data_IF_861939163487
#
_entry.id   IF_861939163487
#
_cell.length_a   1.000
_cell.length_b   1.000
_cell.length_c   1.000
_cell.angle_alpha   90.00
_cell.angle_beta   90.00
_cell.angle_gamma   90.00
#
_symmetry.space_group_name_H-M   'P 1'
#
loop_
_entity.id
_entity.type
_entity.pdbx_description
1 polymer ?
#
# COMPACT_ATOMS: atom_id res chain seq x y z
N UNK A 1 -15.86 -14.79 -17.35
CA UNK A 1 -15.34 -15.43 -16.02
C UNK A 1 -15.90 -14.92 -15.12
N UNK A 2 -17.18 -15.49 -14.53
CA UNK A 2 -17.83 -14.44 -13.63
C UNK A 2 -17.39 -14.22 -12.13
N UNK A 3 -17.24 -13.22 -11.72
CA UNK A 3 -16.95 -13.44 -10.47
C UNK A 3 -17.75 -13.64 -9.48
N UNK A 4 -18.06 -14.27 -8.44
CA UNK A 4 -19.02 -14.43 -7.89
C UNK A 4 -18.40 -13.76 -6.52
N UNK A 5 -19.55 -12.93 -6.26
CA UNK A 5 -19.41 -11.88 -4.79
C UNK A 5 -19.45 -12.73 -3.82
N UNK A 6 -18.49 -12.54 -3.38
CA UNK A 6 -18.23 -13.38 -1.95
C UNK A 6 -19.37 -12.63 -0.93
N UNK A 7 -20.17 -13.02 -0.48
CA UNK A 7 -21.09 -12.47 0.81
C UNK A 7 -20.40 -12.45 1.88
N UNK A 8 -19.84 -12.10 2.00
CA UNK A 8 -18.51 -11.82 3.50
C UNK A 8 -19.69 -11.98 4.73
N UNK A 9 -19.80 -12.66 5.28
CA UNK A 9 -20.00 -12.89 6.45
C UNK A 9 -19.03 -12.48 7.35
N UNK A 10 -19.81 -11.52 8.49
CA UNK A 10 -19.00 -11.07 9.22
C UNK A 10 -18.35 -12.16 10.26
N UNK A 11 -16.88 -12.06 10.48
CA UNK A 11 -16.40 -13.13 11.16
C UNK A 11 -16.46 -13.19 12.69
N UNK A 12 -16.95 -14.12 12.92
CA UNK A 12 -17.29 -14.43 14.30
C UNK A 12 -16.34 -13.92 15.28
N UNK A 13 -16.96 -12.55 16.11
CA UNK A 13 -16.28 -12.27 17.48
C UNK A 13 -15.26 -13.43 18.20
N UNK A 14 -14.48 -13.86 17.79
CA UNK A 14 -13.15 -15.17 18.78
C UNK A 14 -12.76 -14.29 20.09
N UNK A 15 -13.69 -15.28 20.89
CA UNK A 15 -13.21 -14.87 22.69
C UNK A 15 -14.27 -13.63 23.46
N UNK A 16 -13.54 -13.23 24.42
CA UNK A 16 -14.28 -12.18 25.56
C UNK A 16 -14.23 -10.93 25.30
N UNK A 17 -13.56 -9.82 24.42
CA UNK A 17 -13.62 -8.49 24.46
C UNK A 17 -13.60 -8.15 26.35
N UNK A 18 -12.45 -7.68 26.42
CA UNK A 18 -12.40 -6.31 27.79
C UNK A 18 -13.32 -5.49 28.11
N UNK A 19 -13.98 -5.56 29.22
CA UNK A 19 -14.94 -4.51 29.25
C UNK A 19 -14.34 -2.83 29.14
N UNK A 20 -13.32 -2.76 29.62
CA UNK A 20 -12.35 -1.48 29.09
C UNK A 20 -12.49 -1.25 27.63
N UNK A 21 -12.26 -2.09 26.67
CA UNK A 21 -11.95 -1.87 25.53
C UNK A 21 -13.27 -1.27 24.87
N UNK A 22 -14.40 -1.84 25.91
CA UNK A 22 -15.50 -1.14 24.88
C UNK A 22 -16.21 0.29 25.69
N UNK A 23 -15.76 0.59 26.85
CA UNK A 23 -15.77 1.84 27.96
C UNK A 23 -15.17 3.13 26.89
N UNK A 24 -13.89 3.34 26.02
CA UNK A 24 -13.81 3.79 25.24
C UNK A 24 -14.03 4.63 24.21
N UNK A 25 -15.52 4.32 23.96
CA UNK A 25 -16.13 4.57 22.91
C UNK A 25 -18.01 5.16 22.98
N UNK A 26 -17.40 5.93 24.33
CA UNK A 26 -18.93 6.46 24.51
C UNK A 26 -19.41 7.25 23.24
N UNK A 27 -18.88 8.04 22.42
CA UNK A 27 -19.10 8.73 21.14
C UNK A 27 -18.85 8.04 19.61
N UNK A 28 -17.95 7.05 19.77
CA UNK A 28 -17.72 6.61 18.60
C UNK A 28 -18.45 5.14 18.28
N UNK A 29 -19.77 5.27 17.93
CA UNK A 29 -20.40 4.56 17.16
C UNK A 29 -19.45 3.72 16.16
N UNK A 30 -19.22 2.30 16.81
CA UNK A 30 -18.38 1.41 15.94
C UNK A 30 -19.20 1.40 14.79
N UNK A 31 -18.54 1.95 13.66
CA UNK A 31 -18.88 2.07 12.68
C UNK A 31 -19.42 1.01 12.52
N UNK A 32 -21.41 1.33 11.88
CA UNK A 32 -21.81 -0.20 11.60
C UNK A 32 -21.30 -0.76 10.81
N UNK A 33 -21.03 -2.53 10.97
CA UNK A 33 -20.26 -3.17 10.03
C UNK A 33 -20.53 -3.32 8.95
N UNK A 34 -21.60 -2.88 8.04
CA UNK A 34 -22.11 -2.56 6.62
C UNK A 34 -21.31 -0.99 5.86
N UNK A 35 -20.82 0.13 7.29
CA UNK A 35 -19.45 0.84 6.52
C UNK A 35 -18.76 0.42 6.02
N UNK A 36 -17.76 -0.76 6.67
CA UNK A 36 -16.52 -1.24 6.18
C UNK A 36 -16.89 -2.28 5.35
N UNK A 37 -18.28 -2.95 5.04
CA UNK A 37 -18.42 -3.58 4.07
C UNK A 37 -18.76 -3.00 2.74
N UNK A 38 -19.23 -1.77 3.03
CA UNK A 38 -19.29 -0.90 1.55
C UNK A 38 -18.03 -0.18 0.77
N UNK A 39 -16.89 -0.27 1.96
CA UNK A 39 -15.61 -0.23 1.16
C UNK A 39 -15.00 -0.88 -0.01
N UNK A 40 -14.67 -0.03 -1.31
CA UNK A 40 -14.62 -0.17 -2.21
C UNK A 40 -13.32 -1.61 -2.63
N UNK A 41 -13.29 -2.59 -2.96
CA UNK A 41 -12.64 -3.77 -3.46
C UNK A 41 -11.29 -3.39 -4.04
N UNK A 42 -11.59 -2.34 -4.60
CA UNK A 42 -10.00 -1.32 -5.48
C UNK A 42 -9.51 -0.91 -4.02
N UNK A 43 -9.89 -0.62 -3.05
CA UNK A 43 -9.17 0.39 -2.16
C UNK A 43 -8.47 -0.88 -0.96
N UNK A 44 -9.18 -1.76 -0.73
CA UNK A 44 -8.96 -2.84 0.05
C UNK A 44 -7.47 -3.51 -1.00
N UNK A 45 -7.71 -3.79 -2.01
CA UNK A 45 -6.54 -4.10 -2.87
C UNK A 45 -4.90 -3.56 -2.68
N UNK A 46 -5.55 -1.63 -2.79
CA UNK A 46 -4.50 -0.74 -3.06
C UNK A 46 -3.55 -0.88 -1.17
N UNK A 47 -4.51 -1.01 -0.21
CA UNK A 47 -4.45 -0.55 1.33
C UNK A 47 -3.50 -1.99 1.57
N UNK A 48 -3.94 -3.23 1.06
CA UNK A 48 -2.85 -4.93 1.26
C UNK A 48 -2.07 -4.14 1.08
N UNK A 49 -2.10 -3.86 -0.71
CA UNK A 49 -0.54 -3.84 -1.28
C UNK A 49 0.63 -2.86 -0.79
N UNK A 50 -0.21 -1.70 -0.23
CA UNK A 50 0.84 -1.05 0.60
C UNK A 50 1.18 -1.45 2.19
N UNK A 51 0.41 -1.80 2.86
CA UNK A 51 0.79 -3.06 4.00
C UNK A 51 1.94 -3.77 3.96
N UNK A 52 1.72 -4.36 2.37
CA UNK A 52 2.74 -5.24 2.34
C UNK A 52 4.10 -4.74 1.64
N UNK A 53 3.71 -3.83 1.01
CA UNK A 53 5.44 -2.83 0.86
C UNK A 53 6.25 -2.05 1.71
N UNK A 54 5.20 -1.14 2.41
CA UNK A 54 5.77 -0.23 3.81
C UNK A 54 4.99 -0.08 5.10
N UNK A 55 4.32 -1.53 5.11
CA UNK A 55 3.78 -1.60 6.53
C UNK A 55 4.29 -2.82 6.93
N UNK A 56 4.19 -3.05 8.60
CA UNK A 56 4.22 -4.60 9.08
C UNK A 56 2.96 -4.43 10.20
N UNK A 57 2.53 -5.65 10.40
CA UNK A 57 2.49 -6.10 11.49
C UNK A 57 2.44 -6.74 12.71
N UNK A 58 2.60 -5.96 13.91
CA UNK A 58 3.33 -6.57 15.39
C UNK A 58 2.53 -7.13 16.17
N UNK A 59 3.12 -8.58 16.53
CA UNK A 59 2.14 -8.76 17.73
C UNK A 59 2.80 -8.92 18.65
N UNK A 60 2.55 -8.50 19.99
CA UNK A 60 3.54 -8.39 21.35
C UNK A 60 2.86 -8.95 22.72
N UNK A 61 3.63 -9.10 23.09
CA UNK A 61 3.14 -10.01 24.77
C UNK A 61 3.56 -8.74 25.65
N UNK A 62 2.20 -8.42 26.32
CA UNK A 62 2.72 -7.11 26.88
C UNK A 62 2.48 -7.33 28.75
N UNK A 63 4.01 -6.65 29.36
CA UNK A 63 4.36 -7.12 30.84
C UNK A 63 3.03 -7.50 31.90
N UNK A 64 1.96 -6.88 31.58
CA UNK A 64 0.53 -7.02 31.95
C UNK A 64 -0.31 -8.76 31.44
N UNK A 65 0.63 -9.61 31.10
CA UNK A 65 0.08 -10.35 30.41
C UNK A 65 -1.03 -10.51 29.61
N UNK A 66 -1.06 -9.29 28.59
CA UNK A 66 -2.03 -9.21 27.20
C UNK A 66 -1.63 -9.30 26.20
N UNK A 67 -1.99 -10.03 24.95
CA UNK A 67 -1.62 -9.54 23.57
C UNK A 67 -1.58 -8.23 22.87
N UNK A 68 -0.67 -7.32 22.71
CA UNK A 68 -1.19 -6.59 21.93
C UNK A 68 -0.65 -6.54 20.47
N UNK A 69 -1.63 -5.95 19.65
CA UNK A 69 -1.46 -6.38 18.00
C UNK A 69 -1.54 -5.18 17.39
N UNK A 70 -0.50 -4.50 16.18
CA UNK A 70 -0.23 -3.43 15.55
C UNK A 70 -0.29 -3.35 14.68
N UNK A 71 -0.72 -2.58 13.55
CA UNK A 71 -0.73 -2.72 12.29
C UNK A 71 -0.09 -1.29 12.37
N UNK A 72 0.97 -0.75 11.51
CA UNK A 72 1.73 -0.01 10.89
C UNK A 72 2.37 0.36 9.83
N UNK A 73 1.81 1.64 9.09
CA UNK A 73 2.46 1.88 7.79
C UNK A 73 3.33 3.06 7.93
N UNK A 74 4.74 3.16 7.09
CA UNK A 74 5.51 4.41 7.51
C UNK A 74 5.91 4.60 5.94
N UNK A 75 5.58 5.64 5.85
CA UNK A 75 6.02 6.89 4.63
C UNK A 75 7.13 8.15 4.93
N UNK A 76 7.44 8.35 3.58
CA UNK A 76 8.28 9.68 4.03
C UNK A 76 6.97 10.69 3.69
N UNK A 77 7.83 11.72 4.63
CA UNK A 77 6.84 12.69 4.72
C UNK A 77 6.04 13.62 3.38
N UNK A 78 6.74 13.77 2.83
CA UNK A 78 6.03 13.71 0.78
C UNK A 78 4.70 12.86 1.04
N UNK A 79 4.56 11.57 1.16
CA UNK A 79 3.19 10.81 1.19
C UNK A 79 2.41 11.12 1.85
N UNK A 80 2.67 12.31 2.70
CA UNK A 80 1.50 12.50 4.33
C UNK A 80 -0.27 12.21 3.96
N UNK A 81 -0.31 12.72 2.57
CA UNK A 81 -1.67 12.67 1.50
C UNK A 81 -2.42 11.58 1.22
N UNK A 82 -1.55 10.77 1.29
CA UNK A 82 -1.40 9.33 1.15
C UNK A 82 -2.09 8.09 2.30
N UNK A 83 -1.13 8.90 3.54
CA UNK A 83 -1.69 8.52 5.08
C UNK A 83 -3.12 9.43 4.99
N UNK A 84 -3.08 9.93 5.26
CA UNK A 84 -4.26 11.16 5.46
C UNK A 84 -5.46 10.88 4.10
N UNK A 85 -5.37 10.34 3.19
CA UNK A 85 -6.17 9.42 2.74
C UNK A 85 -6.91 8.23 2.95
N UNK A 86 -6.16 7.28 3.41
CA UNK A 86 -6.49 6.11 3.99
C UNK A 86 -7.22 6.37 5.05
N UNK A 87 -6.69 7.40 6.02
CA UNK A 87 -7.17 7.84 7.27
C UNK A 87 -8.47 8.32 6.93
N UNK A 88 -8.97 8.93 6.22
CA UNK A 88 -10.50 9.39 5.90
C UNK A 88 -11.47 8.36 5.31
N UNK A 89 -10.36 7.30 4.57
CA UNK A 89 -11.73 6.46 4.25
C UNK A 89 -11.94 5.46 5.53
N UNK A 90 -10.39 4.61 5.96
CA UNK A 90 -11.08 3.84 6.88
C UNK A 90 -11.14 4.71 8.24
N UNK A 91 -11.34 5.80 8.27
CA UNK A 91 -12.01 6.75 9.85
C UNK A 91 -11.34 6.19 11.18
N UNK A 92 -10.14 5.26 11.16
CA UNK A 92 -9.58 4.18 12.38
C UNK A 92 -7.73 4.71 12.18
N UNK A 93 -7.37 4.75 13.08
CA UNK A 93 -5.83 5.17 13.43
C UNK A 93 -5.48 6.21 14.10
N UNK A 94 -4.02 6.39 14.49
CA UNK A 94 -3.42 7.58 14.44
C UNK A 94 -2.30 8.05 13.46
N UNK A 95 -2.02 9.10 13.45
CA UNK A 95 -1.02 9.43 12.48
C UNK A 95 -0.06 10.13 13.29
N UNK A 96 0.88 9.55 13.13
CA UNK A 96 2.37 9.79 13.86
C UNK A 96 3.30 10.69 12.45
N UNK A 97 3.74 11.74 13.14
CA UNK A 97 4.49 12.49 12.20
C UNK A 97 6.26 12.30 12.26
N UNK A 98 6.97 12.06 11.88
CA UNK A 98 8.68 11.78 12.14
C UNK A 98 9.36 12.27 10.87
N UNK A 99 10.50 13.19 11.80
CA UNK A 99 11.01 13.97 10.42
C UNK A 99 12.65 12.68 10.53
N UNK A 100 12.78 11.87 9.62
CA UNK A 100 14.15 10.95 9.24
C UNK A 100 13.91 10.67 7.98
N UNK A 101 15.17 9.95 7.41
CA UNK A 101 15.48 10.06 6.03
C UNK A 101 15.80 8.40 5.65
N UNK A 102 15.39 7.25 5.45
CA UNK A 102 15.46 6.23 4.94
C UNK A 102 14.52 5.49 4.93
N UNK A 103 13.84 5.70 3.57
CA UNK A 103 12.26 4.31 2.58
C UNK A 103 12.84 4.06 1.74
N UNK A 104 12.41 2.77 1.12
CA UNK A 104 11.95 2.25 0.00
C UNK A 104 11.47 3.35 -0.82
N UNK A 105 11.94 3.04 -2.13
CA UNK A 105 11.67 4.33 -3.46
C UNK A 105 11.28 3.60 -4.77
N UNK A 106 9.71 4.01 -4.81
CA UNK A 106 9.26 3.61 -6.72
C UNK A 106 9.47 5.41 -7.07
N UNK A 107 9.80 5.16 -8.06
CA UNK A 107 9.89 6.85 -8.46
C UNK A 107 9.58 7.08 -10.53
N UNK A 108 9.01 7.39 -10.97
CA UNK A 108 8.41 8.09 -12.01
C UNK A 108 9.27 9.32 -12.56
N UNK A 109 10.06 9.56 -12.87
CA UNK A 109 10.50 10.51 -13.45
C UNK A 109 10.54 10.69 -15.41
N UNK A 110 11.26 11.71 -15.53
CA UNK A 110 11.46 11.91 -17.27
C UNK A 110 13.60 12.23 -17.55
N UNK A 111 13.91 11.67 -17.60
CA UNK A 111 15.43 11.70 -18.00
C UNK A 111 16.01 12.96 -18.83
N UNK A 112 17.33 13.72 -18.97
CA UNK A 112 17.58 14.96 -19.10
C UNK A 112 17.59 14.55 -21.04
N UNK A 113 17.40 13.30 -21.68
CA UNK A 113 17.40 13.65 -22.91
C UNK A 113 15.40 12.85 -23.52
N UNK A 114 15.01 13.65 -22.37
CA UNK A 114 13.26 13.56 -22.72
C UNK A 114 12.76 12.23 -22.63
N UNK A 115 13.36 10.71 -21.96
CA UNK A 115 12.09 9.93 -22.31
C UNK A 115 11.96 9.67 -20.33
N UNK A 116 10.91 9.22 -20.92
CA UNK A 116 10.20 9.10 -19.36
C UNK A 116 10.46 7.54 -18.96
N UNK A 117 10.67 7.38 -17.51
CA UNK A 117 11.62 6.32 -17.00
C UNK A 117 10.86 5.96 -15.70
N UNK A 118 10.45 4.60 -15.68
CA UNK A 118 10.02 4.06 -14.53
C UNK A 118 10.71 2.91 -13.80
N UNK A 119 11.07 3.66 -12.55
CA UNK A 119 12.07 2.55 -11.55
C UNK A 119 11.30 2.28 -10.36
N UNK A 120 11.39 1.29 -9.74
CA UNK A 120 11.06 0.76 -8.87
C UNK A 120 12.40 -0.06 -7.97
N UNK A 121 12.73 0.45 -6.66
CA UNK A 121 14.28 -0.15 -5.64
C UNK A 121 13.19 -0.87 -4.63
N UNK A 122 13.26 -2.19 -4.28
CA UNK A 122 13.45 -3.09 -3.09
C UNK A 122 14.62 -3.82 -2.61
N UNK A 123 14.26 -4.00 -1.45
CA UNK A 123 15.20 -5.38 -0.71
C UNK A 123 15.01 -6.67 -1.78
N UNK A 124 15.93 -7.11 -1.66
CA UNK A 124 16.12 -8.83 -2.57
C UNK A 124 14.63 -9.75 -2.25
N UNK A 125 14.08 -9.67 -3.76
CA UNK A 125 12.71 -10.13 -3.55
C UNK A 125 12.26 -11.02 -5.22
N UNK A 126 13.44 -11.74 -5.36
CA UNK A 126 12.97 -12.34 -6.79
C UNK A 126 11.42 -12.68 -7.24
N UNK A 127 11.05 -13.24 -6.32
CA UNK A 127 9.13 -13.34 -6.82
C UNK A 127 8.54 -12.23 -7.28
N UNK A 128 8.75 -11.38 -6.66
CA UNK A 128 7.74 -10.03 -6.71
C UNK A 128 8.63 -9.22 -8.00
N UNK A 129 9.77 -9.31 -8.24
CA UNK A 129 10.27 -8.53 -9.05
C UNK A 129 10.35 -9.66 -10.86
N UNK A 130 10.32 -10.95 -10.75
CA UNK A 130 9.71 -11.77 -11.66
C UNK A 130 8.21 -11.76 -11.68
N UNK A 131 7.18 -10.90 -10.60
CA UNK A 131 5.81 -10.90 -11.21
C UNK A 131 5.98 -9.70 -11.69
N UNK A 132 6.40 -8.57 -11.46
CA UNK A 132 6.44 -7.29 -12.40
C UNK A 132 7.39 -7.64 -13.35
N UNK A 133 7.69 -7.78 -13.81
CA UNK A 133 8.01 -8.61 -15.42
C UNK A 133 6.46 -9.11 -16.16
N UNK A 134 5.85 -10.42 -15.67
CA UNK A 134 4.91 -10.61 -16.05
C UNK A 134 3.58 -9.31 -16.18
N UNK A 135 3.39 -9.11 -14.87
CA UNK A 135 2.38 -7.74 -15.03
C UNK A 135 2.45 -6.63 -16.54
N UNK A 136 3.63 -6.40 -16.56
CA UNK A 136 4.22 -5.28 -17.53
C UNK A 136 4.48 -6.44 -18.80
N UNK A 137 4.96 -6.94 -18.88
CA UNK A 137 5.32 -8.03 -20.22
C UNK A 137 6.36 -7.54 -20.39
N UNK A 138 6.91 -7.61 -19.88
CA UNK A 138 8.71 -7.23 -20.16
C UNK A 138 9.80 -8.26 -20.03
N UNK A 139 10.66 -8.16 -21.04
CA UNK A 139 11.81 -9.21 -20.54
C UNK A 139 12.77 -8.20 -19.99
N UNK A 140 13.23 -7.00 -19.57
CA UNK A 140 13.99 -6.28 -18.84
C UNK A 140 14.68 -7.01 -17.65
N UNK A 141 15.75 -6.75 -17.72
CA UNK A 141 16.70 -7.64 -16.69
C UNK A 141 16.81 -6.86 -15.19
N UNK A 142 16.52 -7.28 -14.52
CA UNK A 142 16.13 -7.29 -12.76
C UNK A 142 17.72 -7.08 -12.42
N UNK A 143 18.23 -5.67 -12.17
CA UNK A 143 19.60 -5.17 -11.44
C UNK A 143 19.34 -5.51 -10.03
N UNK A 144 20.59 -5.99 -9.35
CA UNK A 144 20.93 -6.19 -8.10
C UNK A 144 21.72 -4.84 -8.27
N UNK A 145 21.55 -4.13 -6.71
CA UNK A 145 22.17 -2.73 -6.83
C UNK A 145 23.26 -3.20 -5.10
N UNK A 146 24.04 -3.00 -5.26
CA UNK A 146 24.52 -3.37 -3.99
C UNK A 146 24.89 -4.51 -3.10
N UNK A 147 24.13 -5.74 -3.99
CA UNK A 147 23.92 -7.11 -3.17
C UNK A 147 22.76 -7.07 -2.49
N UNK A 148 21.81 -6.06 -2.37
CA UNK A 148 21.08 -5.72 -1.25
C UNK A 148 19.17 -5.49 -1.75
N UNK A 149 19.49 -4.69 -2.67
CA UNK A 149 18.44 -4.06 -3.38
C UNK A 149 18.23 -5.23 -4.78
N UNK A 150 16.66 -5.23 -5.28
CA UNK A 150 16.71 -5.60 -6.57
C UNK A 150 16.19 -4.15 -7.08
N UNK A 151 16.09 -4.38 -8.54
CA UNK A 151 15.78 -2.62 -9.24
C UNK A 151 15.33 -3.36 -10.40
N UNK A 152 14.10 -2.67 -10.65
CA UNK A 152 13.15 -3.14 -11.98
C UNK A 152 13.44 -1.77 -12.59
N UNK A 153 13.67 -1.26 -13.86
CA UNK A 153 13.35 0.06 -14.53
C UNK A 153 13.26 -0.48 -15.79
N UNK A 154 12.17 0.53 -16.71
CA UNK A 154 11.61 0.88 -18.08
C UNK A 154 11.41 2.34 -18.06
N UNK A 155 11.78 2.32 -19.71
CA UNK A 155 12.39 3.98 -20.23
C UNK A 155 11.48 3.65 -21.50
N UNK A 156 10.93 2.87 -22.26
CA UNK A 156 10.74 2.63 -23.61
C UNK A 156 9.62 3.27 -23.32
N UNK A 157 8.79 3.83 -25.06
CA UNK A 157 7.27 4.17 -24.97
C UNK A 157 6.50 2.68 -24.58
N UNK A 158 7.01 1.98 -25.12
CA UNK A 158 5.83 0.78 -24.93
C UNK A 158 5.58 0.30 -23.68
N UNK A 159 6.72 0.12 -23.04
CA UNK A 159 6.90 -0.29 -21.56
C UNK A 159 6.05 1.03 -20.28
N UNK A 160 6.96 2.18 -21.10
CA UNK A 160 5.76 3.45 -20.25
C UNK A 160 4.36 3.65 -20.23
N UNK A 161 3.97 2.77 -21.70
CA UNK A 161 2.57 3.04 -21.88
C UNK A 161 1.54 1.95 -21.22
N UNK A 162 2.44 0.46 -20.89
CA UNK A 162 1.85 -0.24 -20.45
C UNK A 162 1.82 0.14 -18.76
N UNK A 163 2.69 0.50 -18.28
CA UNK A 163 2.89 1.20 -17.22
C UNK A 163 1.82 2.31 -16.64
N UNK A 164 1.31 3.13 -17.72
CA UNK A 164 0.53 3.98 -17.56
C UNK A 164 -1.04 3.19 -17.32
N UNK A 165 -1.32 2.03 -18.52
CA UNK A 165 -2.23 1.66 -18.09
C UNK A 165 -2.78 0.64 -17.45
N UNK A 166 -1.87 0.06 -16.86
CA UNK A 166 -1.53 -0.50 -15.59
C UNK A 166 -2.05 0.62 -14.29
N UNK A 167 -1.64 1.54 -14.24
CA UNK A 167 -2.17 2.83 -13.21
C UNK A 167 -3.21 3.57 -13.16
N UNK A 168 -3.42 3.42 -14.77
CA UNK A 168 -4.53 3.88 -15.36
C UNK A 168 -6.30 2.98 -15.78
N UNK A 169 -6.27 1.65 -15.26
CA UNK A 169 -6.61 1.43 -15.87
C UNK A 169 -8.45 1.36 -14.68
N UNK A 170 -9.60 1.45 -15.47
CA UNK A 170 -10.78 1.90 -14.03
C UNK A 170 -11.07 0.52 -13.46
N UNK A 171 -10.83 0.84 -12.12
CA UNK A 171 -10.64 -0.51 -11.18
C UNK A 171 -9.49 -0.57 -10.31
N UNK A 172 -8.59 0.02 -10.67
CA UNK A 172 -7.11 0.15 -9.90
C UNK A 172 -7.15 1.71 -9.27
N UNK A 173 -6.11 1.74 -8.17
CA UNK A 173 -6.62 2.93 -7.05
C UNK A 173 -5.53 3.62 -8.24
N UNK A 174 -5.91 5.26 -9.10
CA UNK A 174 -5.13 6.10 -9.04
C UNK A 174 -3.98 6.65 -8.75
N UNK A 175 -2.70 7.32 -9.04
CA UNK A 175 -1.34 7.36 -8.61
C UNK A 175 -1.81 8.66 -7.59
N UNK A 176 -1.54 8.42 -6.57
CA UNK A 176 -1.80 9.76 -5.25
C UNK A 176 -1.17 9.82 -4.89
N UNK A 177 -0.91 11.42 -4.25
CA UNK A 177 0.50 12.00 -3.69
C UNK A 177 1.69 12.15 -4.49
N UNK A 178 2.87 11.92 -4.04
CA UNK A 178 3.85 12.51 -5.24
C UNK A 178 4.15 11.93 -6.29
N UNK A 179 3.67 10.94 -6.40
CA UNK A 179 3.75 9.99 -7.63
C UNK A 179 2.26 10.69 -8.79
N UNK A 180 1.43 10.59 -8.13
CA UNK A 180 0.52 11.61 -9.14
C UNK A 180 1.26 12.99 -9.55
N UNK A 181 1.33 13.71 -9.03
CA UNK A 181 2.49 14.76 -8.99
C UNK A 181 3.13 14.91 -10.56
N UNK A 182 4.20 13.79 -9.87
CA UNK A 182 5.37 13.80 -11.03
C UNK A 182 5.14 12.90 -11.99
N UNK A 183 3.90 11.98 -12.37
CA UNK A 183 3.51 11.85 -13.56
C UNK A 183 2.56 12.93 -14.35
N UNK A 184 1.97 13.91 -13.40
CA UNK A 184 1.47 15.32 -14.51
C UNK A 184 2.26 15.80 -14.85
N UNK A 185 3.40 16.25 -14.64
CA UNK A 185 4.65 17.44 -14.71
C UNK A 185 4.93 16.90 -15.74
#
# INVERSE_FOLDING_TARGET
>A
MEFHVLNFSILPVIGTVHKNALKKGKNNSRLENQEYLNIPSSFLAFFAGLVDGDGYIQITNTTKGFITMKLVISLHLEDLSTLEYINSVLKVGKLNIYRDNRSPTCSFFVKANNDGCFQLKQRIHKNLFEAFKLVFDTNRKIETEKGLYNQFGVSSKSDIQKVINFFSFSGLHPLVGLKGIQYIK
#
